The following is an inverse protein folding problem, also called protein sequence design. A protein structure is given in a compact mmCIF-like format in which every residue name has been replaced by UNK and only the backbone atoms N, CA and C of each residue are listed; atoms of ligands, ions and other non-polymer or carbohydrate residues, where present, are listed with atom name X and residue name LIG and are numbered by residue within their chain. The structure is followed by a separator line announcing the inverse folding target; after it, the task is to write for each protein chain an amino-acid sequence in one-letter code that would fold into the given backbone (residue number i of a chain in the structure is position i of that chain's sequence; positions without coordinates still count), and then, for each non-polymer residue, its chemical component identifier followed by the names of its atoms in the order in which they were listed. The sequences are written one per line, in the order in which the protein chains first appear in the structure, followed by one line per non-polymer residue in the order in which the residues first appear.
data_IF_170561649944
#
_entry.id   IF_170561649944
#
_cell.length_a   1.000
_cell.length_b   1.000
_cell.length_c   1.000
_cell.angle_alpha   90.00
_cell.angle_beta   90.00
_cell.angle_gamma   90.00
#
_symmetry.space_group_name_H-M   'P 1'
#
loop_
_entity.id
_entity.type
_entity.pdbx_description
1 polymer ?
#
# COMPACT_ATOMS: atom_id res chain seq x y z
N UNK A 1 -36.51 -39.40 -22.59
CA UNK A 1 -35.61 -38.98 -23.72
C UNK A 1 -34.82 -38.60 -23.54
N UNK A 2 -34.49 -38.11 -22.54
CA UNK A 2 -33.12 -37.62 -22.01
C UNK A 2 -31.97 -38.54 -21.94
N UNK A 3 -32.01 -39.20 -21.41
CA UNK A 3 -31.36 -40.60 -21.07
C UNK A 3 -30.81 -41.27 -22.53
N UNK A 4 -31.47 -41.09 -23.72
CA UNK A 4 -31.45 -41.74 -25.00
C UNK A 4 -30.37 -40.77 -26.07
N UNK A 5 -30.36 -39.44 -25.83
CA UNK A 5 -29.95 -38.52 -26.22
C UNK A 5 -28.57 -38.62 -25.84
N UNK A 6 -28.61 -38.97 -24.22
CA UNK A 6 -27.28 -38.83 -23.79
C UNK A 6 -26.29 -40.27 -24.30
N UNK A 7 -26.81 -41.37 -24.25
CA UNK A 7 -26.49 -42.67 -25.02
C UNK A 7 -26.47 -42.22 -26.14
N UNK A 8 -27.20 -41.73 -27.41
CA UNK A 8 -26.84 -41.67 -28.67
C UNK A 8 -25.14 -40.34 -28.57
N UNK A 9 -25.00 -39.71 -27.78
CA UNK A 9 -24.08 -38.52 -27.88
C UNK A 9 -22.68 -39.14 -27.43
N UNK A 10 -23.01 -40.21 -26.64
CA UNK A 10 -21.63 -40.59 -26.05
C UNK A 10 -21.09 -41.95 -27.02
N UNK A 11 -22.10 -42.71 -27.90
CA UNK A 11 -21.55 -43.81 -28.67
C UNK A 11 -21.07 -42.90 -30.25
N UNK A 12 -21.53 -41.25 -30.52
CA UNK A 12 -20.77 -40.75 -31.69
C UNK A 12 -19.70 -40.46 -31.21
N UNK A 13 -19.55 -39.47 -30.11
CA UNK A 13 -17.97 -39.48 -29.67
C UNK A 13 -16.92 -40.18 -29.27
N UNK A 14 -17.48 -41.70 -29.10
CA UNK A 14 -16.60 -43.02 -29.09
C UNK A 14 -15.88 -43.05 -30.61
N UNK A 15 -17.45 -43.13 -31.35
CA UNK A 15 -16.96 -43.52 -32.42
C UNK A 15 -15.85 -42.26 -33.43
N UNK A 16 -16.28 -41.29 -33.47
CA UNK A 16 -15.53 -39.96 -33.38
C UNK A 16 -14.28 -39.44 -32.34
N UNK A 17 -13.50 -40.25 -32.18
CA UNK A 17 -12.52 -39.93 -30.63
C UNK A 17 -11.98 -39.12 -30.97
N UNK A 18 -11.30 -39.19 -31.56
CA UNK A 18 -9.77 -38.38 -32.02
C UNK A 18 -10.72 -36.40 -32.58
N UNK A 19 -11.51 -36.76 -33.35
CA UNK A 19 -11.90 -34.91 -33.73
C UNK A 19 -12.92 -34.76 -32.51
N UNK A 20 -13.28 -35.72 -31.76
CA UNK A 20 -14.18 -35.25 -30.25
C UNK A 20 -12.99 -34.64 -29.67
N UNK A 21 -12.35 -35.55 -29.27
CA UNK A 21 -10.94 -34.88 -27.90
C UNK A 21 -10.44 -33.73 -28.31
N UNK A 22 -9.85 -33.60 -29.70
CA UNK A 22 -9.28 -32.29 -30.01
C UNK A 22 -10.19 -30.97 -30.08
N UNK A 23 -11.50 -31.03 -30.71
CA UNK A 23 -12.82 -30.05 -30.54
C UNK A 23 -12.80 -29.81 -28.50
N UNK A 24 -13.28 -30.76 -28.11
CA UNK A 24 -12.96 -30.60 -26.35
C UNK A 24 -11.98 -29.88 -25.98
N UNK A 25 -10.69 -30.73 -26.30
CA UNK A 25 -9.54 -29.71 -25.56
C UNK A 25 -8.93 -28.45 -26.22
N UNK A 26 -9.41 -28.10 -27.40
CA UNK A 26 -9.08 -26.44 -27.77
C UNK A 26 -9.92 -25.93 -27.05
N UNK A 27 -11.65 -26.24 -26.77
CA UNK A 27 -12.61 -25.21 -26.20
C UNK A 27 -11.88 -25.55 -24.65
N UNK A 28 -11.68 -26.61 -24.18
CA UNK A 28 -11.41 -26.39 -22.70
C UNK A 28 -9.89 -25.22 -22.71
N UNK A 29 -8.81 -25.54 -23.35
CA UNK A 29 -7.64 -24.24 -23.23
C UNK A 29 -8.15 -23.25 -23.54
N UNK A 30 -9.30 -23.10 -24.21
CA UNK A 30 -10.11 -21.72 -24.88
C UNK A 30 -10.41 -21.13 -23.52
N UNK A 31 -11.04 -21.67 -22.98
CA UNK A 31 -11.81 -20.99 -21.61
C UNK A 31 -11.27 -21.09 -20.52
N UNK A 32 -9.87 -22.58 -20.57
CA UNK A 32 -8.95 -22.06 -19.22
C UNK A 32 -8.14 -20.92 -19.10
N UNK A 33 -7.56 -20.83 -20.62
CA UNK A 33 -6.94 -19.57 -20.57
C UNK A 33 -7.41 -18.14 -20.35
N UNK A 34 -8.78 -18.30 -21.19
CA UNK A 34 -9.81 -16.95 -20.65
C UNK A 34 -9.88 -16.91 -19.04
N UNK A 35 -10.42 -17.41 -18.44
CA UNK A 35 -10.50 -17.95 -16.75
C UNK A 35 -8.98 -17.32 -16.37
N UNK A 36 -7.82 -17.92 -16.51
CA UNK A 36 -6.50 -17.39 -16.06
C UNK A 36 -6.60 -16.22 -16.06
N UNK A 37 -6.52 -15.61 -17.37
CA UNK A 37 -6.40 -14.23 -17.88
C UNK A 37 -7.32 -12.87 -16.93
N UNK A 38 -8.75 -13.38 -16.70
CA UNK A 38 -9.67 -12.66 -15.82
C UNK A 38 -8.93 -12.73 -14.75
N UNK A 39 -8.52 -13.95 -14.03
CA UNK A 39 -8.50 -13.56 -12.78
C UNK A 39 -7.07 -13.25 -12.58
N UNK A 40 -6.28 -12.93 -13.48
CA UNK A 40 -5.22 -11.99 -13.18
C UNK A 40 -5.42 -10.57 -13.42
N UNK A 41 -6.13 -10.10 -14.57
CA UNK A 41 -6.85 -8.75 -14.59
C UNK A 41 -8.00 -8.31 -13.58
N UNK A 42 -8.51 -9.06 -13.06
CA UNK A 42 -8.79 -8.99 -11.97
C UNK A 42 -8.59 -8.63 -10.22
N UNK A 43 -7.35 -9.73 -10.29
CA UNK A 43 -6.28 -9.27 -9.20
C UNK A 43 -5.47 -7.95 -9.48
N UNK A 44 -4.70 -7.57 -10.89
CA UNK A 44 -4.35 -6.16 -10.96
C UNK A 44 -5.23 -5.28 -10.85
N UNK A 45 -6.42 -4.99 -10.95
CA UNK A 45 -7.09 -3.90 -10.81
C UNK A 45 -7.91 -3.99 -9.27
N UNK A 46 -7.95 -4.62 -8.67
CA UNK A 46 -8.33 -4.96 -7.12
C UNK A 46 -7.47 -4.66 -5.88
N UNK A 47 -6.06 -3.36 -6.57
CA UNK A 47 -5.36 -3.22 -5.67
C UNK A 47 -5.76 -2.20 -4.58
N UNK A 48 -5.34 -2.42 -3.18
CA UNK A 48 -5.50 -1.78 -2.34
C UNK A 48 -7.05 -1.27 -1.67
N UNK A 49 -8.28 -2.08 -2.48
CA UNK A 49 -9.34 -1.95 -2.39
C UNK A 49 -10.05 -2.80 -1.10
N UNK A 50 -9.11 -3.32 -0.38
CA UNK A 50 -9.53 -3.82 1.03
C UNK A 50 -9.80 -2.87 1.89
N UNK A 51 -9.43 -2.15 2.14
CA UNK A 51 -9.77 -0.70 2.49
C UNK A 51 -10.77 -0.37 2.61
N UNK A 52 -11.51 -0.16 4.09
CA UNK A 52 -12.61 0.38 3.99
C UNK A 52 -13.61 1.65 3.18
N UNK A 53 -12.54 2.89 3.60
CA UNK A 53 -12.34 4.17 3.17
C UNK A 53 -11.44 4.44 1.75
N UNK A 54 -11.23 3.24 0.99
CA UNK A 54 -10.10 3.03 -0.34
C UNK A 54 -10.97 4.18 -1.69
N UNK A 55 -11.64 4.55 -1.37
CA UNK A 55 -11.98 5.79 -2.57
C UNK A 55 -11.62 7.34 -2.07
N UNK A 56 -11.35 7.33 -0.44
CA UNK A 56 -11.01 8.36 -0.09
C UNK A 56 -9.47 8.54 0.39
N UNK A 57 -8.52 7.71 0.26
CA UNK A 57 -7.48 7.38 0.59
C UNK A 57 -6.21 7.89 -0.46
N UNK A 58 -5.59 8.85 -0.01
CA UNK A 58 -4.56 9.45 -1.32
C UNK A 58 -3.01 9.56 -0.54
N UNK A 59 -2.22 9.34 -1.53
CA UNK A 59 -0.33 9.36 -1.24
C UNK A 59 -0.31 11.21 -1.69
N UNK A 60 0.56 11.46 -0.97
CA UNK A 60 1.13 12.94 -1.58
C UNK A 60 2.37 12.43 -1.75
N UNK A 61 2.87 13.11 -3.28
CA UNK A 61 3.56 13.14 -4.11
C UNK A 61 4.38 14.20 -4.40
N UNK A 62 5.77 14.28 -4.74
CA UNK A 62 6.58 15.32 -4.54
C UNK A 62 7.38 15.15 -6.20
N UNK A 63 7.20 16.03 -7.13
CA UNK A 63 7.91 16.42 -8.27
C UNK A 63 8.17 17.86 -7.90
N UNK A 64 9.26 17.66 -8.14
CA UNK A 64 10.39 18.75 -7.88
C UNK A 64 11.68 18.65 -8.92
N UNK A 65 12.14 20.01 -9.12
CA UNK A 65 13.39 20.34 -10.22
C UNK A 65 14.20 21.27 -9.60
N UNK A 66 15.17 20.92 -9.71
CA UNK A 66 16.45 21.92 -8.98
C UNK A 66 17.36 21.58 -9.76
N UNK A 67 17.30 22.87 -10.59
CA UNK A 67 18.57 23.06 -12.30
C UNK A 67 18.46 22.25 -12.56
N UNK A 68 19.34 20.94 -12.75
CA UNK A 68 19.65 19.75 -13.46
C UNK A 68 19.14 18.67 -12.67
N UNK A 69 18.85 18.55 -12.02
CA UNK A 69 17.86 17.46 -10.64
C UNK A 69 16.62 17.55 -10.71
N UNK A 70 15.49 16.45 -11.74
CA UNK A 70 14.27 15.87 -11.74
C UNK A 70 14.57 14.97 -10.51
N UNK A 71 13.68 15.27 -9.23
CA UNK A 71 13.22 14.37 -8.42
C UNK A 71 11.33 14.00 -8.91
N UNK A 72 11.29 13.35 -8.61
CA UNK A 72 10.11 12.33 -8.68
C UNK A 72 10.04 11.32 -7.68
N UNK A 73 9.42 11.67 -6.38
CA UNK A 73 9.18 10.54 -5.35
C UNK A 73 7.90 10.83 -4.58
N UNK A 74 7.90 9.68 -3.65
CA UNK A 74 6.89 9.74 -2.97
C UNK A 74 7.21 9.86 -1.37
N UNK A 75 8.57 10.13 -1.11
CA UNK A 75 9.08 10.59 -0.01
C UNK A 75 8.76 12.46 0.48
N UNK A 76 8.10 12.94 1.89
CA UNK A 76 7.47 13.64 2.03
C UNK A 76 8.48 14.42 3.38
N UNK A 77 8.29 15.35 4.09
CA UNK A 77 8.82 15.91 5.28
C UNK A 77 8.32 15.47 6.23
N UNK A 78 9.07 15.25 6.96
CA UNK A 78 8.45 15.21 8.25
C UNK A 78 7.56 15.74 9.04
N UNK A 79 7.38 16.90 8.84
CA UNK A 79 6.17 18.08 8.94
C UNK A 79 5.42 18.27 8.11
N UNK A 80 5.15 18.15 7.71
CA UNK A 80 4.34 18.35 6.17
C UNK A 80 3.02 18.01 6.72
N UNK A 81 3.05 16.31 7.06
CA UNK A 81 1.51 15.70 7.33
C UNK A 81 0.60 16.74 8.28
N UNK A 82 1.32 17.18 9.09
CA UNK A 82 0.79 17.55 10.28
C UNK A 82 0.09 19.16 10.53
N UNK A 83 1.08 19.92 9.30
CA UNK A 83 0.82 21.73 9.19
C UNK A 83 -0.12 21.34 8.12
N UNK A 84 -0.49 20.08 7.21
CA UNK A 84 -1.47 19.68 5.88
C UNK A 84 -2.79 19.70 6.90
N UNK A 85 -2.84 18.91 8.38
CA UNK A 85 -3.83 17.83 8.94
C UNK A 85 -4.83 19.58 9.63
N UNK A 86 -3.66 20.54 10.13
CA UNK A 86 -3.96 21.33 10.81
C UNK A 86 -5.27 22.53 9.64
N UNK A 87 -4.28 22.41 8.90
CA UNK A 87 -4.55 23.89 7.24
C UNK A 87 -6.21 23.20 7.01
N UNK A 88 -6.18 21.76 6.71
CA UNK A 88 -6.71 21.52 5.64
C UNK A 88 -8.46 20.39 6.25
N UNK A 89 -9.23 21.40 6.81
CA UNK A 89 -10.10 20.81 7.86
C UNK A 89 -11.22 19.53 6.69
N UNK A 90 -11.22 19.75 5.29
CA UNK A 90 -11.25 18.16 4.95
C UNK A 90 -10.12 17.09 4.82
N UNK A 91 -8.94 16.93 5.61
CA UNK A 91 -8.13 15.97 5.76
C UNK A 91 -8.89 15.24 7.42
N UNK A 92 -9.58 14.01 7.19
CA UNK A 92 -10.08 13.48 8.41
C UNK A 92 -9.39 12.55 8.84
N UNK A 93 -7.91 12.32 8.03
CA UNK A 93 -6.85 11.70 9.02
C UNK A 93 -5.48 11.53 8.41
N UNK A 94 -4.28 11.19 8.78
CA UNK A 94 -3.00 11.34 8.22
C UNK A 94 -1.90 10.74 8.37
N UNK A 95 -1.16 10.26 8.26
CA UNK A 95 -0.37 9.09 8.50
C UNK A 95 1.05 8.98 7.64
N UNK A 96 2.14 9.01 8.42
CA UNK A 96 3.91 8.53 8.05
C UNK A 96 3.83 7.43 8.38
N UNK A 97 4.71 6.96 6.75
CA UNK A 97 5.10 6.10 7.00
C UNK A 97 6.63 5.61 6.27
N UNK A 98 7.48 5.13 7.56
CA UNK A 98 8.89 5.06 7.04
C UNK A 98 9.23 3.37 7.34
N UNK A 99 9.48 2.53 5.62
CA UNK A 99 9.84 1.19 5.87
C UNK A 99 10.90 1.17 6.43
N UNK A 100 11.41 -0.06 7.21
CA UNK A 100 13.20 -0.32 7.46
C UNK A 100 12.93 -1.48 7.36
N UNK A 101 14.20 -2.22 7.01
CA UNK A 101 14.39 -3.35 7.49
C UNK A 101 15.07 -3.52 9.24
N UNK A 102 14.87 -4.11 10.05
CA UNK A 102 14.54 -4.27 11.84
C UNK A 102 15.16 -5.56 11.86
N UNK A 103 16.51 -4.98 12.70
CA UNK A 103 16.88 -6.01 13.60
C UNK A 103 15.82 -6.15 14.79
N UNK A 104 15.09 -7.73 15.05
CA UNK A 104 14.43 -8.00 16.19
C UNK A 104 15.21 -8.98 16.49
N UNK A 105 15.55 -8.90 18.01
CA UNK A 105 15.75 -10.21 19.18
C UNK A 105 14.81 -10.65 20.10
N UNK A 106 14.62 -12.08 20.51
CA UNK A 106 13.76 -12.44 21.21
C UNK A 106 14.51 -13.52 21.76
N UNK A 107 14.83 -12.87 23.26
CA UNK A 107 15.69 -13.88 23.94
C UNK A 107 16.91 -14.52 22.97
N UNK A 108 17.62 -15.66 22.91
CA UNK A 108 18.48 -15.96 22.02
C UNK A 108 18.33 -15.91 20.15
N UNK A 109 17.41 -15.72 19.74
CA UNK A 109 16.75 -15.71 18.36
C UNK A 109 16.69 -14.34 17.97
N UNK A 110 17.81 -14.26 16.98
CA UNK A 110 17.97 -13.03 15.96
C UNK A 110 17.09 -13.03 14.65
N UNK A 111 15.94 -12.24 14.39
CA UNK A 111 15.28 -11.96 13.13
C UNK A 111 16.06 -10.74 12.47
N UNK A 112 15.97 -10.48 11.21
CA UNK A 112 15.62 -9.36 10.37
C UNK A 112 14.42 -9.43 9.75
N UNK A 113 13.97 -8.22 10.10
CA UNK A 113 12.49 -7.71 9.01
C UNK A 113 12.06 -7.33 8.06
N UNK A 114 12.86 -7.62 7.18
CA UNK A 114 12.78 -6.41 6.33
C UNK A 114 11.72 -5.25 5.86
N UNK A 115 10.28 -6.04 6.07
CA UNK A 115 9.12 -5.49 6.04
C UNK A 115 8.70 -4.46 7.23
N UNK A 116 9.26 -4.14 7.91
CA UNK A 116 8.72 -3.40 9.07
C UNK A 116 8.72 -1.96 8.66
N UNK A 117 7.61 -1.45 9.12
CA UNK A 117 7.37 0.22 9.04
C UNK A 117 7.01 1.02 10.51
N UNK A 118 7.74 1.76 10.71
CA UNK A 118 7.19 2.36 11.47
C UNK A 118 6.09 3.90 10.89
N UNK A 119 4.88 4.05 11.57
CA UNK A 119 3.85 4.75 11.07
C UNK A 119 3.41 5.46 12.73
N UNK A 120 2.93 6.44 12.15
CA UNK A 120 1.67 6.93 12.70
C UNK A 120 0.86 6.39 13.73
N UNK A 121 0.18 6.73 15.10
CA UNK A 121 -1.06 6.35 15.63
C UNK A 121 -2.67 6.45 14.97
N UNK A 122 -2.55 7.37 13.61
CA UNK A 122 -3.68 7.72 12.38
C UNK A 122 -3.44 6.63 11.61
N UNK A 123 -2.64 5.39 11.71
CA UNK A 123 -2.10 4.58 10.72
C UNK A 123 -3.67 3.91 10.31
N UNK A 124 -4.03 3.29 11.23
CA UNK A 124 -5.47 2.61 11.15
C UNK A 124 -6.85 3.11 11.16
N UNK A 125 -6.53 4.86 11.09
CA UNK A 125 -7.72 5.28 10.49
C UNK A 125 -7.71 6.00 8.88
N UNK A 126 -6.16 5.64 8.69
CA UNK A 126 -6.39 5.69 6.55
C UNK A 126 -5.80 4.33 6.82
N UNK A 127 -5.53 3.22 7.05
CA UNK A 127 -5.85 2.01 6.44
C UNK A 127 -6.35 0.85 7.41
N UNK A 128 -6.96 -0.51 6.74
CA UNK A 128 -7.96 -1.10 7.60
C UNK A 128 -7.15 -2.28 7.92
N UNK A 129 -7.25 -2.76 8.98
CA UNK A 129 -6.30 -3.51 9.84
C UNK A 129 -7.59 -4.50 10.73
N UNK A 130 -7.32 -5.87 10.35
CA UNK A 130 -8.20 -6.99 10.74
C UNK A 130 -7.95 -7.12 11.85
N UNK A 131 -7.85 -7.05 13.02
CA UNK A 131 -7.33 -7.41 14.20
C UNK A 131 -7.60 -8.96 14.74
N UNK A 132 -7.12 -9.89 14.66
CA UNK A 132 -6.94 -11.60 15.43
C UNK A 132 -6.76 -11.73 17.07
N UNK A 133 -5.49 -10.48 17.58
CA UNK A 133 -5.29 -10.49 18.91
C UNK A 133 -5.12 -8.84 19.16
N UNK A 134 -5.69 -8.14 20.47
CA UNK A 134 -5.31 -6.87 20.64
C UNK A 134 -6.68 -6.17 19.58
N UNK A 135 -5.64 -5.20 19.73
CA UNK A 135 -6.44 -3.52 19.74
C UNK A 135 -7.31 -2.99 18.76
N UNK A 136 -8.55 -3.18 18.74
CA UNK A 136 -8.87 -1.73 18.06
C UNK A 136 -9.10 -0.62 18.47
N UNK A 137 -8.27 -0.12 19.27
CA UNK A 137 -8.77 0.68 20.38
C UNK A 137 -7.71 2.02 19.84
N UNK A 138 -7.13 3.15 20.89
CA UNK A 138 -5.92 4.20 20.02
C UNK A 138 -4.42 2.98 20.47
N UNK A 139 -3.41 2.82 19.21
CA UNK A 139 -2.48 2.31 19.38
C UNK A 139 -1.34 2.98 18.64
N UNK A 140 -0.14 2.65 18.78
CA UNK A 140 0.85 2.82 18.00
C UNK A 140 0.81 4.94 18.63
N UNK A 141 0.40 5.14 19.23
CA UNK A 141 0.36 6.96 20.21
C UNK A 141 1.76 6.70 21.05
N UNK A 142 2.30 5.59 21.94
CA UNK A 142 3.33 5.71 22.76
C UNK A 142 4.27 5.05 22.14
N UNK A 143 5.83 5.35 22.58
CA UNK A 143 6.89 4.80 22.27
C UNK A 143 6.97 2.97 22.84
N UNK A 144 7.26 2.64 22.06
CA UNK A 144 7.41 0.90 22.77
C UNK A 144 6.54 0.13 22.20
N UNK A 145 5.82 0.54 21.22
CA UNK A 145 3.99 -0.13 20.97
C UNK A 145 4.50 -0.73 19.46
N UNK A 146 3.91 -2.15 18.96
CA UNK A 146 4.02 -2.97 17.87
C UNK A 146 3.03 -3.24 17.42
N UNK A 147 2.46 -3.44 16.53
CA UNK A 147 1.34 -4.69 16.23
C UNK A 147 2.27 -5.62 14.77
N UNK A 148 1.80 -6.66 14.74
CA UNK A 148 2.44 -7.95 14.19
C UNK A 148 1.30 -8.41 12.72
N UNK A 149 1.73 -8.80 12.14
CA UNK A 149 0.85 -9.60 10.81
C UNK A 149 0.94 -10.75 11.98
N UNK A 150 -0.07 -11.61 11.40
CA UNK A 150 -0.24 -13.08 11.68
C UNK A 150 0.91 -13.81 11.44
N UNK A 151 1.80 -13.95 10.83
CA UNK A 151 2.43 -14.63 10.18
C UNK A 151 3.83 -14.42 10.42
N UNK A 152 4.34 -13.31 11.16
CA UNK A 152 5.46 -12.91 12.17
C UNK A 152 5.06 -13.12 13.60
N UNK A 153 4.12 -12.99 13.93
CA UNK A 153 3.50 -13.39 15.42
C UNK A 153 3.98 -14.52 15.75
N UNK A 154 3.16 -15.73 14.44
CA UNK A 154 3.24 -17.16 14.62
C UNK A 154 5.05 -17.41 14.32
N UNK A 155 5.53 -16.82 13.62
CA UNK A 155 7.00 -17.14 13.71
C UNK A 155 7.40 -16.57 15.09
N UNK A 156 7.65 -15.71 15.88
CA UNK A 156 8.43 -15.47 17.22
C UNK A 156 7.46 -16.01 18.47
N UNK A 157 6.35 -16.30 18.54
CA UNK A 157 5.50 -16.95 19.49
C UNK A 157 4.85 -18.58 19.20
N UNK A 158 4.70 -18.76 17.92
CA UNK A 158 3.96 -20.04 17.50
C UNK A 158 2.43 -19.78 17.85
N UNK A 159 1.99 -20.98 18.35
CA UNK A 159 0.68 -20.72 18.56
C UNK A 159 -0.05 -20.03 19.60
N UNK A 160 0.70 -19.53 20.37
CA UNK A 160 0.80 -18.70 21.46
C UNK A 160 0.57 -17.46 21.32
N UNK A 161 -0.54 -16.37 22.63
CA UNK A 161 -0.77 -15.53 22.22
C UNK A 161 0.57 -14.42 22.42
N UNK A 162 0.76 -13.43 21.40
CA UNK A 162 1.40 -12.88 21.10
C UNK A 162 1.01 -11.05 21.70
N UNK A 163 -0.25 -11.07 22.02
CA UNK A 163 -0.49 -9.62 22.83
C UNK A 163 0.19 -9.63 24.03
N UNK A 164 0.49 -8.70 24.46
CA UNK A 164 1.36 -8.41 25.78
C UNK A 164 3.01 -8.28 25.74
N UNK A 165 3.41 -9.37 25.04
CA UNK A 165 4.87 -9.96 25.24
C UNK A 165 5.68 -9.09 24.61
N UNK A 166 6.86 -8.58 25.10
CA UNK A 166 7.91 -7.73 24.17
C UNK A 166 9.22 -8.77 23.53
N UNK A 167 9.47 -7.83 21.92
CA UNK A 167 10.34 -7.84 21.57
C UNK A 167 11.66 -6.57 22.25
N UNK A 168 12.65 -6.96 21.45
CA UNK A 168 13.89 -6.16 21.14
C UNK A 168 14.05 -5.56 19.65
N UNK A 169 13.87 -4.28 19.29
CA UNK A 169 14.53 -3.88 18.31
C UNK A 169 15.90 -3.63 18.19
N UNK A 170 16.77 -3.53 17.36
CA UNK A 170 17.98 -3.24 17.56
C UNK A 170 19.10 -3.14 18.68
N UNK A 171 18.43 -4.56 19.31
CA UNK A 171 19.16 -4.65 21.03
C UNK A 171 19.02 -3.79 22.23
N UNK A 172 18.15 -2.34 22.11
CA UNK A 172 18.18 -1.43 22.48
C UNK A 172 16.40 -0.79 23.27
N UNK A 173 16.00 -0.80 21.72
CA UNK A 173 14.13 -0.50 22.33
C UNK A 173 13.47 -1.82 22.12
N UNK A 174 13.08 -1.82 23.41
CA UNK A 174 11.79 -2.69 24.05
C UNK A 174 10.24 -2.28 23.16
N UNK A 175 9.89 -3.21 22.12
CA UNK A 175 8.29 -3.11 21.90
C UNK A 175 7.97 -4.01 22.50
N UNK A 176 5.94 -3.67 22.74
CA UNK A 176 5.33 -4.49 23.31
C UNK A 176 4.76 -4.71 22.58
N UNK A 177 3.80 -5.80 22.29
CA UNK A 177 2.77 -6.22 21.24
C UNK A 177 1.14 -5.64 21.57
N UNK A 178 0.82 -4.57 21.03
CA UNK A 178 -0.50 -4.06 21.27
C UNK A 178 -1.35 -5.08 21.04
N UNK A 179 -1.15 -5.75 19.36
CA UNK A 179 -2.38 -6.74 18.93
C UNK A 179 -1.38 -7.50 17.68
N UNK A 180 -2.37 -8.31 17.20
CA UNK A 180 -1.82 -8.86 15.68
C UNK A 180 -2.84 -8.77 14.79
N UNK A 181 -2.82 -8.64 13.09
CA UNK A 181 -3.62 -8.50 12.48
C UNK A 181 -3.27 -9.61 11.61
N UNK A 182 -4.55 -9.90 10.68
CA UNK A 182 -4.49 -10.52 9.56
C UNK A 182 -3.07 -10.12 8.69
N UNK A 183 -2.64 -10.99 8.06
CA UNK A 183 -1.34 -10.33 6.84
C UNK A 183 -2.37 -9.72 5.57
N UNK A 184 -1.79 -8.54 5.48
CA UNK A 184 -1.83 -8.14 3.82
C UNK A 184 -2.67 -8.93 3.15
N UNK A 185 -3.47 -8.59 2.11
CA UNK A 185 -4.66 -9.34 1.07
C UNK A 185 -3.07 -9.07 -0.03
N UNK A 186 -2.41 -10.21 -1.21
CA UNK A 186 -2.07 -10.09 -2.31
C UNK A 186 -2.23 -8.77 -3.07
N UNK A 187 -3.36 -8.41 -2.92
CA UNK A 187 -3.67 -7.02 -3.59
C UNK A 187 -3.48 -5.85 -2.72
N UNK A 188 -2.01 -5.71 -2.38
CA UNK A 188 -1.72 -4.42 -1.56
C UNK A 188 -0.66 -4.26 -2.36
N UNK A 189 -0.06 -2.79 -2.07
CA UNK A 189 0.66 -2.25 -2.89
C UNK A 189 2.07 -2.17 -1.42
N UNK A 190 1.75 -2.85 -0.74
CA UNK A 190 2.38 -2.64 0.27
C UNK A 190 2.28 -4.13 1.64
N UNK A 191 3.37 -4.99 1.90
CA UNK A 191 3.18 -5.98 2.57
C UNK A 191 3.81 -6.03 4.07
N UNK A 192 3.75 -4.77 4.69
CA UNK A 192 4.74 -5.02 6.25
C UNK A 192 4.03 -5.84 7.28
N UNK A 193 5.13 -6.56 7.26
CA UNK A 193 5.21 -7.65 8.80
C UNK A 193 4.87 -7.15 9.84
N UNK A 194 5.54 -5.95 10.33
CA UNK A 194 5.17 -5.17 11.33
C UNK A 194 5.09 -3.62 11.64
N UNK A 195 4.48 -2.92 12.40
CA UNK A 195 3.88 -1.87 12.70
C UNK A 195 4.29 -1.10 14.04
N UNK A 196 5.68 -0.29 14.35
CA UNK A 196 6.11 0.15 14.66
C UNK A 196 5.81 1.73 15.45
N UNK A 197 5.29 1.68 16.53
CA UNK A 197 5.15 3.13 16.38
C UNK A 197 6.04 4.44 16.03
N UNK A 198 6.00 5.10 15.86
CA UNK A 198 7.03 5.82 14.86
C UNK A 198 7.51 6.82 16.24
N UNK A 199 6.84 7.32 17.01
CA UNK A 199 7.39 7.73 18.59
C UNK A 199 8.71 7.24 19.28
N UNK A 200 8.41 5.86 18.48
CA UNK A 200 9.70 4.54 18.92
C UNK A 200 11.63 5.19 18.63
N UNK A 201 10.90 5.72 17.19
CA UNK A 201 12.04 5.61 16.81
C UNK A 201 12.61 7.27 16.05
N UNK A 202 11.69 7.88 17.01
CA UNK A 202 11.64 9.71 16.61
C UNK A 202 13.13 9.97 16.26
N UNK A 203 13.50 9.99 17.28
CA UNK A 203 14.95 10.86 17.54
C UNK A 203 15.79 10.42 16.31
N UNK A 204 15.72 9.32 15.16
CA UNK A 204 16.73 8.90 14.44
C UNK A 204 16.15 9.47 12.86
N UNK A 205 14.77 9.82 12.81
CA UNK A 205 14.36 10.42 11.50
C UNK A 205 13.62 11.74 11.51
N UNK A 206 13.21 12.06 12.69
CA UNK A 206 12.45 13.21 12.95
C UNK A 206 13.01 14.59 12.27
N UNK A 207 13.95 14.60 11.53
CA UNK A 207 14.67 15.66 10.88
C UNK A 207 13.37 16.78 10.28
N UNK A 208 13.47 17.70 11.50
CA UNK A 208 12.29 18.82 11.46
C UNK A 208 12.46 20.21 10.03
N UNK A 209 13.40 19.61 9.15
CA UNK A 209 13.71 20.11 7.97
C UNK A 209 12.64 20.27 6.72
N UNK A 210 11.77 21.20 6.46
CA UNK A 210 10.85 21.48 5.25
C UNK A 210 11.68 20.65 3.63
N UNK A 211 12.32 20.14 3.71
CA UNK A 211 13.64 19.57 2.59
C UNK A 211 13.87 17.90 3.08
N UNK A 212 13.58 18.29 4.17
CA UNK A 212 14.21 16.96 4.62
C UNK A 212 13.07 15.28 4.60
N UNK A 213 12.91 14.90 3.27
CA UNK A 213 12.03 14.26 3.07
C UNK A 213 12.34 12.51 2.91
N UNK A 214 11.89 11.84 4.43
CA UNK A 214 12.23 10.83 4.52
C UNK A 214 11.09 9.83 4.93
N UNK A 215 9.44 10.11 4.93
CA UNK A 215 8.66 9.69 5.24
C UNK A 215 7.55 9.54 3.60
N UNK A 216 6.77 8.54 3.60
CA UNK A 216 5.52 8.53 2.72
C UNK A 216 4.36 9.16 3.39
N UNK A 217 3.87 9.79 2.43
CA UNK A 217 2.32 10.82 4.01
C UNK A 217 1.54 10.21 3.21
N UNK A 218 0.23 9.72 3.52
CA UNK A 218 -1.10 9.12 3.56
C UNK A 218 -2.00 10.06 3.65
N UNK A 219 -3.42 10.04 3.59
CA UNK A 219 -4.19 10.76 3.96
C UNK A 219 -5.68 10.51 3.62
N UNK A 220 -6.72 10.27 4.47
CA UNK A 220 -8.03 9.83 4.12
C UNK A 220 -9.11 11.36 4.37
N UNK A 221 -9.49 11.45 3.12
CA UNK A 221 -10.08 12.81 2.93
C UNK A 221 -11.45 12.83 3.02
N UNK A 222 -12.85 13.72 3.52
CA UNK A 222 -13.71 13.35 3.78
C UNK A 222 -14.76 12.63 2.86
N UNK A 223 -15.61 11.63 2.84
CA UNK A 223 -16.03 11.35 1.88
C UNK A 223 -17.05 11.57 1.15
N UNK A 224 -16.44 11.60 0.19
CA UNK A 224 -16.85 12.45 -1.24
C UNK A 224 -16.20 13.73 -2.26
N UNK A 225 -15.54 14.16 -1.06
CA UNK A 225 -14.32 15.52 -1.50
C UNK A 225 -14.06 15.31 -2.69
N UNK A 226 -13.96 15.88 -3.53
CA UNK A 226 -13.34 16.44 -4.80
C UNK A 226 -11.93 16.85 -4.44
N UNK A 227 -10.56 15.71 -4.72
CA UNK A 227 -9.47 15.84 -4.43
C UNK A 227 -8.77 17.42 -4.99
N UNK A 228 -9.28 17.19 -6.71
CA UNK A 228 -8.66 18.67 -7.34
C UNK A 228 -8.79 19.74 -6.35
N UNK A 229 -9.77 20.14 -5.35
CA UNK A 229 -9.97 21.27 -4.54
C UNK A 229 -8.89 21.34 -3.61
N UNK A 230 -8.63 20.62 -2.82
CA UNK A 230 -7.42 20.13 -1.94
C UNK A 230 -5.95 20.28 -2.94
N UNK A 231 -5.76 19.79 -3.98
CA UNK A 231 -4.63 19.76 -4.66
C UNK A 231 -4.35 21.44 -5.30
N UNK A 232 -5.80 21.89 -5.64
CA UNK A 232 -5.30 23.33 -5.91
C UNK A 232 -5.03 24.43 -4.79
N UNK A 233 -4.90 23.46 -3.65
CA UNK A 233 -4.48 24.97 -2.70
C UNK A 233 -2.58 24.34 -1.87
N UNK A 234 -2.40 22.88 -2.60
CA UNK A 234 -1.31 23.19 -2.25
C UNK A 234 -0.13 23.57 -3.02
N UNK A 235 -0.37 24.47 -3.98
CA UNK A 235 0.89 25.36 -4.17
C UNK A 235 1.30 26.35 -3.13
N UNK A 236 -0.12 26.91 -2.63
CA UNK A 236 0.03 27.77 -1.66
C UNK A 236 0.37 27.36 -0.45
N UNK A 237 0.06 25.92 -0.02
CA UNK A 237 1.39 25.34 1.03
C UNK A 237 2.36 25.26 0.55
N UNK A 238 3.24 24.77 -0.18
CA UNK A 238 4.48 24.63 -0.99
C UNK A 238 4.80 26.21 -0.70
N UNK A 239 4.54 27.13 -1.05
CA UNK A 239 4.60 28.96 -1.48
C UNK A 239 4.96 29.26 0.37
N UNK A 240 3.80 28.44 1.27
CA UNK A 240 4.19 29.45 2.45
C UNK A 240 5.02 28.61 3.63
N UNK A 241 5.32 27.02 3.71
CA UNK A 241 5.95 27.10 4.29
C UNK A 241 7.46 26.00 3.85
N UNK A 242 7.81 26.62 2.38
CA UNK A 242 8.96 26.00 1.78
C UNK A 242 9.43 27.04 1.33
N UNK A 243 9.18 28.06 0.78
CA UNK A 243 9.36 29.40 0.23
C UNK A 243 8.60 30.65 1.07
N UNK A 244 8.82 30.63 2.00
CA UNK A 244 8.29 31.69 2.85
C UNK A 244 7.30 32.60 2.06
N UNK A 245 6.90 32.18 1.44
CA UNK A 245 5.98 33.20 0.29
C UNK A 245 7.00 34.25 -1.09
N UNK A 246 7.94 33.55 -1.34
CA UNK A 246 8.80 33.56 -2.71
C UNK A 246 9.22 32.72 -3.77
N UNK A 247 7.80 31.39 -3.84
CA UNK A 247 7.90 30.69 -4.55
C UNK A 247 7.93 31.47 -6.19
N UNK A 248 7.05 32.37 -6.07
CA UNK A 248 6.88 32.97 -7.72
C UNK A 248 8.13 33.66 -8.02
N UNK A 249 9.13 34.09 -7.42
CA UNK A 249 10.13 35.11 -7.20
C UNK A 249 11.26 33.42 -7.77
N UNK A 250 11.63 32.40 -6.79
CA UNK A 250 12.41 31.25 -6.96
C UNK A 250 11.99 30.31 -7.95
N UNK A 251 10.62 30.42 -8.69
CA UNK A 251 10.40 28.91 -8.75
C UNK A 251 10.12 29.89 -11.00
N UNK A 252 10.52 28.95 -11.04
CA UNK A 252 10.49 28.32 -13.25
C UNK A 252 11.14 27.31 -13.47
N UNK A 253 10.96 27.15 -14.93
CA UNK A 253 11.06 26.00 -15.61
C UNK A 253 12.03 24.69 -15.08
N UNK A 254 13.41 25.38 -14.80
CA UNK A 254 14.24 24.86 -14.34
C UNK A 254 14.25 24.59 -12.73
N UNK A 255 13.19 25.07 -12.08
CA UNK A 255 13.31 25.16 -10.26
C UNK A 255 11.81 25.02 -9.98
N UNK A 256 11.41 24.22 -9.57
CA UNK A 256 9.76 23.99 -8.81
C UNK A 256 9.70 23.08 -7.81
N UNK A 257 8.74 22.98 -7.06
CA UNK A 257 8.58 21.84 -6.00
C UNK A 257 7.00 22.04 -5.90
N UNK A 258 6.42 20.70 -6.47
CA UNK A 258 5.12 20.65 -6.85
C UNK A 258 5.12 18.87 -5.80
N UNK A 259 3.87 19.57 -4.89
CA UNK A 259 3.09 18.07 -4.62
C UNK A 259 1.75 18.04 -5.14
N UNK A 260 1.50 17.03 -4.88
CA UNK A 260 0.03 16.81 -5.83
C UNK A 260 -0.22 15.40 -4.78
N UNK A 261 -1.83 14.90 -5.39
CA UNK A 261 -2.28 13.50 -4.51
C UNK A 261 -2.22 12.35 -5.51
N UNK A 262 -1.89 11.21 -4.89
CA UNK A 262 -1.87 10.00 -5.81
C UNK A 262 -3.18 9.15 -5.06
N UNK A 263 -4.07 9.42 -5.88
CA UNK A 263 -5.37 7.84 -5.05
C UNK A 263 -4.74 6.93 -4.89
N UNK A 264 -4.87 5.93 -3.93
CA UNK A 264 -4.63 4.68 -3.24
C UNK A 264 -4.99 3.97 -4.50
N UNK A 265 -5.84 3.77 -5.58
CA UNK A 265 -6.48 2.94 -6.59
C UNK A 265 -5.75 3.07 -8.04
N UNK A 266 -4.60 4.21 -8.01
CA UNK A 266 -3.64 4.14 -8.99
C UNK A 266 -2.10 3.85 -8.75
N UNK A 267 -1.87 4.17 -7.15
CA UNK A 267 -0.52 3.70 -7.11
C UNK A 267 0.36 1.80 -7.85
N UNK A 268 -0.69 1.09 -7.98
CA UNK A 268 -0.20 -0.01 -8.18
C UNK A 268 0.07 -0.21 -9.76
N UNK A 269 -0.84 0.58 -10.76
CA UNK A 269 -0.76 0.08 -11.92
C UNK A 269 -0.24 1.89 -12.83
N UNK A 270 0.00 3.09 -12.09
CA UNK A 270 -0.60 4.37 -12.83
C UNK A 270 0.93 5.38 -12.25
N UNK A 271 1.66 4.19 -11.03
CA UNK A 271 3.12 5.11 -10.33
C UNK A 271 3.76 4.40 -10.96
N UNK A 272 5.41 5.28 -11.19
CA UNK A 272 6.63 4.88 -11.19
C UNK A 272 7.59 5.81 -10.25
N UNK A 273 7.14 5.92 -9.43
CA UNK A 273 8.06 7.18 -8.68
C UNK A 273 9.11 6.36 -7.50
N UNK A 274 10.43 7.37 -7.45
CA UNK A 274 11.02 7.31 -6.79
C UNK A 274 10.04 6.93 -4.86
N UNK A 275 10.98 5.69 -4.27
CA UNK A 275 10.33 5.20 -2.85
C UNK A 275 9.31 4.37 -2.82
N UNK A 276 8.53 4.09 -4.18
CA UNK A 276 7.53 2.81 -4.30
C UNK A 276 8.17 1.42 -3.26
N UNK A 277 7.19 1.02 -2.24
CA UNK A 277 7.40 0.26 -0.99
C UNK A 277 7.72 -1.19 -2.06
N UNK A 278 6.95 -1.28 -2.76
CA UNK A 278 6.77 -2.58 -3.87
C UNK A 278 6.81 -2.23 -5.17
N UNK A 279 7.24 -3.23 -6.97
CA UNK A 279 7.42 -2.75 -7.51
C UNK A 279 5.84 -2.41 -7.98
N UNK A 280 5.83 -1.74 -8.70
CA UNK A 280 4.33 -1.25 -9.36
C UNK A 280 4.47 -1.95 -10.56
N UNK A 281 3.02 -2.96 -11.24
CA UNK A 281 2.38 -3.35 -12.36
C UNK A 281 2.01 -2.56 -13.40
N UNK A 282 2.07 -2.92 -14.55
CA UNK A 282 1.76 -2.45 -15.72
C UNK A 282 0.52 -2.33 -16.50
N UNK A 283 -0.38 -0.84 -16.50
CA UNK A 283 -1.67 -0.77 -17.41
C UNK A 283 -1.78 -1.44 -18.73
N UNK A 284 -0.84 -1.27 -19.52
CA UNK A 284 -0.44 -1.48 -20.62
C UNK A 284 -0.86 -3.20 -20.55
N UNK A 285 -0.22 -3.99 -20.39
CA UNK A 285 -0.23 -5.53 -19.91
C UNK A 285 -1.35 -6.10 -19.51
N UNK A 286 -1.86 -5.01 -18.35
CA UNK A 286 -3.82 -5.05 -17.83
C UNK A 286 -4.47 -5.08 -19.34
N UNK A 287 -4.57 -4.13 -19.92
CA UNK A 287 -4.93 -3.59 -21.09
C UNK A 287 -5.25 -5.12 -22.36
N UNK A 288 -3.84 -4.71 -22.63
CA UNK A 288 -3.27 -6.01 -23.88
C UNK A 288 -4.19 -7.27 -23.06
N UNK A 289 -3.60 -7.80 -22.34
CA UNK A 289 -4.65 -9.07 -21.48
C UNK A 289 -6.32 -9.30 -21.54
N UNK A 290 -6.97 -7.95 -21.03
CA UNK A 290 -7.86 -7.61 -21.05
C UNK A 290 -8.89 -7.74 -22.24
N UNK A 291 -8.42 -7.19 -23.79
CA UNK A 291 -8.55 -7.30 -24.79
C UNK A 291 -7.88 -8.80 -25.17
N UNK A 292 -6.90 -9.32 -25.10
CA UNK A 292 -7.00 -11.02 -25.32
C UNK A 292 -7.84 -11.98 -25.09
N UNK A 293 -8.54 -11.34 -23.27
CA UNK A 293 -9.62 -12.16 -22.97
C UNK A 293 -11.22 -12.11 -23.99
N UNK A 294 -11.66 -10.88 -23.85
CA UNK A 294 -12.25 -10.47 -24.80
C UNK A 294 -12.47 -11.37 -26.13
N UNK A 295 -11.44 -11.73 -26.83
CA UNK A 295 -11.26 -12.25 -28.17
C UNK A 295 -11.26 -14.02 -27.84
N UNK A 296 -11.03 -14.53 -27.09
CA UNK A 296 -10.97 -15.83 -26.58
C UNK A 296 -12.44 -16.50 -26.09
#
# INVERSE_FOLDING_TARGET
MVKHYFKLTFRHIKKYLLISILNIAGLAIGIASFVLIMLYVNHELNYDRYNEHFDDIYRVAVDAKIGNTVISQTWTPARMPLAMYDEYPEIMAITRIADRSMKVTLGDLVYNEDLAAAVDSTFTEVFTLNYLEGSPGKVLNEPGQVLLDRTTSRKYFGDETAYGKVIMVYDTIPLTVMGVFEDFPAQSHFHFSMLISLVSIDGLYNNQNWFANNFETYMRLEPGFPEDQLEAKLPAFVDKYLFEGSYEERSDDENFWILYLQHIKEIHLGSDLNGEFEPNGNIAYVRIFSIVAFLL
#
